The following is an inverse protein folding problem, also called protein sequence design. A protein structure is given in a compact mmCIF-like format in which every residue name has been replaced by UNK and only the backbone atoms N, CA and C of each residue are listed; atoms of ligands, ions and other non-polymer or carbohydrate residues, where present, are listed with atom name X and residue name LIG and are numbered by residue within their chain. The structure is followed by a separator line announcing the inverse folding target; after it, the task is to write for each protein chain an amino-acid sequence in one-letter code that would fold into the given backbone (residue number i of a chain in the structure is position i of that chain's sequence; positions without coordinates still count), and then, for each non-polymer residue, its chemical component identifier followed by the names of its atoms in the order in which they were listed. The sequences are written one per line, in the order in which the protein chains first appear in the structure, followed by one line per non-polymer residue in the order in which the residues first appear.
data_IF_413140839980
#
_entry.id   IF_413140839980
#
_cell.length_a   1.000
_cell.length_b   1.000
_cell.length_c   1.000
_cell.angle_alpha   90.00
_cell.angle_beta   90.00
_cell.angle_gamma   90.00
#
_symmetry.space_group_name_H-M   'P 1'
#
loop_
_entity.id
_entity.type
_entity.pdbx_description
1 polymer ?
#
# COMPACT_ATOMS: atom_id res chain seq x y z
N UNK A 1 55.97 14.83 -25.77
CA UNK A 1 55.01 13.41 -25.21
C UNK A 1 54.96 13.15 -23.61
N UNK A 2 54.08 13.90 -23.19
CA UNK A 2 53.74 13.70 -22.05
C UNK A 2 52.56 12.55 -21.50
N UNK A 3 52.84 10.92 -21.22
CA UNK A 3 52.06 9.74 -20.60
C UNK A 3 51.62 10.02 -18.94
N UNK A 4 49.99 11.02 -19.16
CA UNK A 4 49.25 11.16 -18.23
C UNK A 4 49.16 10.11 -17.39
N UNK A 5 48.73 10.16 -15.84
CA UNK A 5 49.07 9.25 -14.83
C UNK A 5 47.78 8.82 -14.64
N UNK A 6 46.92 9.16 -15.15
CA UNK A 6 45.42 9.24 -14.93
C UNK A 6 44.64 7.84 -15.41
N UNK A 7 44.77 6.82 -16.42
CA UNK A 7 44.30 6.22 -17.01
C UNK A 7 44.37 4.65 -16.09
N UNK A 8 44.70 4.28 -14.64
CA UNK A 8 44.37 3.33 -13.98
C UNK A 8 43.40 2.72 -12.93
N UNK A 9 42.85 4.18 -12.98
CA UNK A 9 41.59 4.48 -11.68
C UNK A 9 40.31 4.63 -12.45
N UNK A 10 39.89 3.92 -13.66
CA UNK A 10 38.97 3.58 -14.33
C UNK A 10 38.36 2.44 -13.76
N UNK A 11 38.31 1.70 -13.15
CA UNK A 11 37.34 0.28 -12.91
C UNK A 11 35.94 0.81 -12.06
N UNK A 12 34.42 1.46 -12.71
CA UNK A 12 33.70 1.44 -12.16
C UNK A 12 33.46 0.53 -11.35
N UNK A 13 33.50 0.96 -9.93
CA UNK A 13 31.93 0.19 -8.73
C UNK A 13 30.99 1.08 -8.52
N UNK A 14 30.19 -0.31 -9.02
CA UNK A 14 28.66 0.80 -9.39
C UNK A 14 27.95 0.87 -7.69
N UNK A 15 27.73 1.95 -7.64
CA UNK A 15 27.09 2.24 -6.62
C UNK A 15 26.84 3.84 -5.79
N UNK A 16 28.14 4.12 -5.70
CA UNK A 16 28.93 5.50 -4.56
C UNK A 16 29.78 6.71 -5.37
N UNK A 17 28.85 7.37 -6.61
CA UNK A 17 29.17 8.65 -6.80
C UNK A 17 28.09 9.59 -5.96
N UNK A 18 28.53 10.00 -4.78
CA UNK A 18 27.87 11.27 -4.25
C UNK A 18 28.77 12.20 -2.98
N UNK A 19 28.56 13.03 -4.09
CA UNK A 19 29.62 14.33 -3.29
C UNK A 19 28.90 14.57 -1.60
N UNK A 20 30.19 15.08 -1.54
CA UNK A 20 30.16 15.54 0.14
C UNK A 20 28.73 16.70 0.55
N UNK A 21 27.90 16.99 1.28
CA UNK A 21 27.45 17.97 1.98
C UNK A 21 28.16 18.32 3.58
N UNK A 22 28.36 19.42 4.03
CA UNK A 22 29.43 19.38 4.88
C UNK A 22 28.70 19.53 6.54
N UNK A 23 30.09 18.85 7.36
CA UNK A 23 29.57 19.34 8.79
C UNK A 23 29.06 20.17 9.12
N UNK A 24 27.93 20.52 9.95
CA UNK A 24 27.96 21.51 10.96
C UNK A 24 26.80 20.97 12.17
N UNK A 25 27.42 20.44 13.50
CA UNK A 25 26.42 20.46 14.25
C UNK A 25 26.03 21.53 15.13
N UNK A 26 25.03 22.38 15.44
CA UNK A 26 24.39 22.82 16.93
C UNK A 26 23.18 23.45 16.74
N UNK A 27 22.28 23.04 17.33
CA UNK A 27 21.15 23.83 17.32
C UNK A 27 19.69 22.70 17.70
N UNK A 28 19.71 22.40 18.94
CA UNK A 28 18.17 21.68 19.26
C UNK A 28 16.72 22.47 19.26
N UNK A 29 15.87 22.01 19.06
CA UNK A 29 14.94 21.82 20.71
C UNK A 29 14.12 21.06 20.64
N UNK A 30 14.17 19.90 21.73
CA UNK A 30 12.89 19.20 22.40
C UNK A 30 12.39 17.60 21.29
N UNK A 31 12.29 16.87 21.91
CA UNK A 31 11.83 15.35 21.92
C UNK A 31 10.05 15.27 22.46
N UNK A 32 9.55 15.77 21.17
CA UNK A 32 8.31 15.72 21.16
C UNK A 32 7.89 15.64 19.44
N UNK A 33 6.68 14.44 19.23
CA UNK A 33 5.95 14.30 18.16
C UNK A 33 6.78 14.52 16.81
N UNK A 34 7.26 13.37 16.11
CA UNK A 34 7.78 13.24 14.30
C UNK A 34 6.82 11.44 14.90
N UNK A 35 5.73 11.21 14.23
CA UNK A 35 5.50 10.22 13.47
C UNK A 35 6.49 8.80 13.52
N UNK A 36 6.08 8.18 13.93
CA UNK A 36 7.47 7.04 13.85
C UNK A 36 6.71 6.36 12.71
N UNK A 37 7.09 5.64 11.42
CA UNK A 37 6.89 5.41 10.56
C UNK A 37 8.04 5.83 9.83
N UNK A 38 9.20 5.14 9.84
CA UNK A 38 10.56 4.82 9.23
C UNK A 38 11.54 4.44 9.44
N UNK A 39 11.35 3.34 10.05
CA UNK A 39 12.07 1.96 10.92
C UNK A 39 12.70 1.76 9.66
N UNK A 40 14.13 1.57 9.24
CA UNK A 40 14.87 0.72 8.52
C UNK A 40 14.33 -1.17 8.75
N UNK A 41 13.40 -1.45 8.80
CA UNK A 41 13.67 -2.78 8.88
C UNK A 41 14.01 -4.07 8.39
N UNK A 42 15.08 -4.05 8.69
CA UNK A 42 16.13 -5.25 8.17
C UNK A 42 15.59 -6.50 8.17
N UNK A 43 16.08 -7.31 7.26
CA UNK A 43 15.84 -8.76 7.12
C UNK A 43 14.57 -9.33 6.71
N UNK A 44 14.03 -9.76 5.75
CA UNK A 44 13.02 -10.67 5.01
C UNK A 44 11.68 -10.44 5.31
N UNK A 45 11.31 -9.45 6.69
CA UNK A 45 9.40 -9.76 6.77
C UNK A 45 9.06 -8.13 6.16
N UNK A 46 9.94 -7.17 5.78
CA UNK A 46 9.05 -5.89 5.56
C UNK A 46 8.68 -6.42 4.09
N UNK A 47 8.64 -7.07 3.48
CA UNK A 47 7.60 -7.18 2.05
C UNK A 47 5.81 -7.58 2.56
N UNK A 48 5.62 -7.66 3.86
CA UNK A 48 4.76 -8.30 4.28
C UNK A 48 3.91 -6.91 4.53
N UNK A 49 3.98 -5.98 5.42
CA UNK A 49 3.70 -4.85 6.02
C UNK A 49 3.51 -3.91 4.26
N UNK A 50 4.60 -4.11 3.86
CA UNK A 50 4.09 -3.18 2.50
C UNK A 50 3.33 -3.29 1.40
N UNK A 51 2.77 -4.86 1.47
CA UNK A 51 1.85 -4.91 0.33
C UNK A 51 0.55 -4.84 1.68
N UNK A 52 0.35 -5.32 2.42
CA UNK A 52 -0.62 -4.73 3.19
C UNK A 52 -1.44 -3.53 3.43
N UNK A 53 -0.40 -2.63 3.55
CA UNK A 53 -0.70 -1.20 3.09
C UNK A 53 -1.11 -0.61 2.05
N UNK A 54 -0.48 -1.09 0.83
CA UNK A 54 -0.69 -1.00 -0.45
C UNK A 54 -1.79 -1.04 -1.00
N UNK A 55 -3.15 -1.30 -0.44
CA UNK A 55 -4.32 -1.27 -0.94
C UNK A 55 -4.89 -0.07 -0.32
N UNK A 56 -4.28 0.67 0.59
CA UNK A 56 -4.66 1.88 1.55
C UNK A 56 -3.56 2.97 1.04
N UNK A 57 -3.08 2.48 -0.33
CA UNK A 57 -1.86 3.68 -0.34
C UNK A 57 -2.74 3.84 -1.98
N UNK A 58 -3.85 3.55 -2.49
CA UNK A 58 -4.67 4.32 -3.86
C UNK A 58 -4.57 5.44 -3.57
N UNK A 59 -4.29 6.49 -4.72
CA UNK A 59 -4.49 8.32 -3.93
C UNK A 59 -5.41 7.89 -3.31
N UNK A 60 -5.30 9.54 -2.97
CA UNK A 60 -5.92 10.05 -1.92
C UNK A 60 -7.68 10.28 -2.41
N UNK A 61 -7.75 10.36 -4.03
CA UNK A 61 -8.95 10.49 -4.61
C UNK A 61 -9.74 9.35 -5.42
N UNK A 62 -8.73 7.97 -5.13
CA UNK A 62 -8.96 6.66 -6.13
C UNK A 62 -9.74 5.39 -5.00
N UNK A 63 -10.82 4.92 -5.26
CA UNK A 63 -11.33 3.73 -4.86
C UNK A 63 -10.40 3.10 -3.88
N UNK A 64 -11.17 2.50 -3.00
CA UNK A 64 -10.56 1.84 -1.74
C UNK A 64 -10.19 0.74 -2.23
N UNK A 65 -11.81 -0.22 -2.93
CA UNK A 65 -11.96 -1.54 -3.24
C UNK A 65 -11.95 -1.25 -4.97
N UNK A 66 -11.63 -2.21 -5.96
CA UNK A 66 -11.32 -2.61 -7.03
C UNK A 66 -12.50 -3.70 -7.13
N UNK A 67 -13.79 -2.58 -7.62
CA UNK A 67 -14.79 -3.86 -7.66
C UNK A 67 -14.71 -4.62 -8.98
N UNK A 68 -14.05 -4.27 -10.19
CA UNK A 68 -13.81 -4.60 -11.10
C UNK A 68 -13.22 -6.31 -11.10
N UNK A 69 -12.37 -6.20 -10.27
CA UNK A 69 -11.66 -7.45 -9.84
C UNK A 69 -11.79 -8.13 -8.65
N UNK A 70 -12.96 -8.24 -7.79
CA UNK A 70 -13.35 -8.38 -6.83
C UNK A 70 -13.82 -9.57 -7.31
N UNK A 71 -14.08 -10.89 -6.84
CA UNK A 71 -14.58 -12.20 -7.02
C UNK A 71 -16.15 -11.92 -5.68
N UNK A 72 -17.08 -11.60 -6.24
CA UNK A 72 -18.13 -11.42 -5.20
C UNK A 72 -18.93 -12.65 -4.34
N UNK A 73 -18.62 -13.88 -4.95
CA UNK A 73 -19.08 -15.20 -4.55
C UNK A 73 -18.02 -15.31 -3.56
N UNK A 74 -16.85 -14.75 -3.33
CA UNK A 74 -16.27 -15.16 -2.08
C UNK A 74 -16.40 -14.46 -0.83
N UNK A 75 -17.14 -13.66 -0.98
CA UNK A 75 -18.11 -12.60 -0.02
C UNK A 75 -18.47 -12.78 0.14
N UNK A 76 -19.27 -13.39 -0.29
CA UNK A 76 -21.41 -13.62 -0.15
C UNK A 76 -21.02 -14.59 0.97
N UNK A 77 -20.53 -16.02 0.72
CA UNK A 77 -20.33 -16.57 1.31
C UNK A 77 -19.66 -15.89 3.22
N UNK A 78 -19.36 -15.15 3.52
CA UNK A 78 -19.15 -14.29 5.01
C UNK A 78 -20.30 -13.32 4.92
N UNK A 79 -21.43 -13.87 6.08
CA UNK A 79 -22.59 -12.57 5.96
C UNK A 79 -21.92 -10.78 6.89
N UNK A 80 -21.04 -11.49 7.48
CA UNK A 80 -20.57 -10.31 8.26
C UNK A 80 -20.07 -9.13 7.42
N UNK A 81 -18.82 -9.97 6.78
CA UNK A 81 -18.16 -9.13 5.64
C UNK A 81 -19.28 -8.70 4.44
N UNK A 82 -19.96 -9.45 4.01
CA UNK A 82 -21.02 -9.09 3.10
C UNK A 82 -21.69 -8.16 3.25
N UNK A 83 -22.32 -8.24 4.18
CA UNK A 83 -22.97 -6.35 4.82
C UNK A 83 -22.22 -5.17 4.76
N UNK A 84 -20.85 -5.28 5.44
CA UNK A 84 -19.74 -4.17 5.34
C UNK A 84 -19.63 -3.64 3.97
N UNK A 85 -19.05 -4.52 2.92
CA UNK A 85 -18.79 -4.65 1.66
C UNK A 85 -20.31 -4.11 0.64
N UNK A 86 -21.68 -4.62 1.46
CA UNK A 86 -22.64 -4.30 0.25
C UNK A 86 -23.12 -2.62 0.69
N UNK A 87 -22.60 -2.39 2.27
CA UNK A 87 -23.03 -0.43 2.78
C UNK A 87 -21.71 0.02 1.98
N UNK A 88 -20.40 -0.31 1.87
CA UNK A 88 -19.19 0.76 0.96
C UNK A 88 -19.82 0.73 -0.67
N UNK A 89 -20.08 -0.54 -1.00
CA UNK A 89 -20.69 0.04 -2.90
C UNK A 89 -21.76 0.87 -2.97
N UNK A 90 -23.02 0.56 -1.91
CA UNK A 90 -24.37 1.21 -1.91
C UNK A 90 -24.05 2.86 -1.62
N UNK A 91 -23.06 3.13 -0.37
CA UNK A 91 -23.15 4.48 0.23
C UNK A 91 -21.65 5.00 -0.57
N UNK A 92 -20.46 4.15 -0.93
CA UNK A 92 -19.04 4.74 -1.60
C UNK A 92 -18.96 4.95 -2.37
N UNK A 93 -19.21 3.76 -3.25
CA UNK A 93 -18.89 3.99 -4.69
C UNK A 93 -20.34 3.41 -5.70
N UNK A 94 -21.37 4.06 -5.15
CA UNK A 94 -22.71 4.08 -5.51
C UNK A 94 -22.81 3.56 -6.93
N UNK A 95 -22.52 2.31 -7.46
CA UNK A 95 -22.50 1.26 -7.90
C UNK A 95 -23.60 0.10 -7.82
N UNK A 96 -24.98 0.52 -8.01
CA UNK A 96 -25.92 0.03 -7.19
C UNK A 96 -26.07 -1.62 -8.19
N UNK A 97 -25.86 -1.92 -9.27
CA UNK A 97 -25.77 -3.29 -9.93
C UNK A 97 -25.09 -4.11 -9.39
N UNK A 98 -23.90 -4.00 -8.78
CA UNK A 98 -22.79 -5.05 -8.39
C UNK A 98 -23.53 -4.87 -6.56
N UNK A 99 -23.44 -4.25 -6.06
CA UNK A 99 -24.37 -3.94 -4.69
C UNK A 99 -25.52 -5.13 -4.41
N UNK A 100 -26.67 -5.14 -5.24
CA UNK A 100 -28.12 -6.11 -5.95
C UNK A 100 -27.36 -6.94 -6.23
N UNK A 101 -26.00 -8.12 -7.04
CA UNK A 101 -25.58 -8.58 -7.60
C UNK A 101 -25.49 -9.48 -5.82
N UNK A 102 -23.87 -8.94 -5.28
CA UNK A 102 -23.65 -9.11 -4.11
C UNK A 102 -24.65 -9.34 -3.26
N UNK A 103 -26.00 -8.71 -2.60
CA UNK A 103 -26.99 -9.00 -1.76
C UNK A 103 -27.75 -10.48 -2.33
N UNK A 104 -27.91 -10.69 -3.90
CA UNK A 104 -28.15 -11.86 -4.47
C UNK A 104 -27.87 -13.39 -3.94
N UNK A 105 -26.37 -13.28 -4.33
CA UNK A 105 -26.03 -14.37 -3.78
C UNK A 105 -25.31 -14.51 -2.59
N UNK A 106 -25.48 -13.36 -1.62
CA UNK A 106 -25.81 -13.76 -0.22
C UNK A 106 -26.75 -14.13 0.40
N UNK A 107 -28.06 -13.62 -0.16
CA UNK A 107 -29.19 -14.46 0.02
C UNK A 107 -29.36 -15.67 -0.20
N UNK A 108 -28.69 -16.43 -1.49
CA UNK A 108 -28.66 -17.86 -2.15
C UNK A 108 -27.80 -18.51 -0.52
N UNK A 109 -27.02 -18.07 -0.64
CA UNK A 109 -25.94 -18.60 0.29
C UNK A 109 -26.27 -19.14 2.00
N UNK A 110 -26.98 -17.95 2.22
CA UNK A 110 -27.93 -17.93 3.83
C UNK A 110 -28.82 -18.04 3.59
N UNK A 111 -29.37 -19.15 2.76
CA UNK A 111 -30.80 -19.60 2.37
C UNK A 111 -32.22 -19.12 3.04
N UNK A 112 -32.19 -17.79 2.24
CA UNK A 112 -33.17 -16.76 2.54
C UNK A 112 -33.07 -16.48 4.11
N UNK A 113 -31.67 -16.23 4.74
CA UNK A 113 -31.92 -16.03 6.41
C UNK A 113 -31.13 -14.92 6.06
N UNK A 114 -31.18 -14.02 7.18
CA UNK A 114 -31.07 -12.54 7.65
C UNK A 114 -29.22 -12.81 7.45
N UNK A 115 -28.36 -11.91 6.84
CA UNK A 115 -26.81 -12.07 6.55
C UNK A 115 -26.24 -10.76 6.76
#
# INVERSE_FOLDING_TARGET
MILNKNTIAHIPCPGTSLKLPGTNQTGGPSPAVRLISTCPITSSSGRFFRLGMASMLTSPDGPFINLSRLNLTKYAQKPKLAKALFEYILHHENDVKTAVDLAALSTEHSQYKDW
#
